data_IF_794403155628
#
_entry.id   IF_794403155628
#
_cell.length_a   1.000
_cell.length_b   1.000
_cell.length_c   1.000
_cell.angle_alpha   90.00
_cell.angle_beta   90.00
_cell.angle_gamma   90.00
#
_symmetry.space_group_name_H-M   'P 1'
#
loop_
_entity.id
_entity.type
_entity.pdbx_description
1 polymer ?
#
# COMPACT_ATOMS: atom_id res chain seq x y z
N UNK A 1 5.06 8.77 -33.03
CA UNK A 1 3.79 8.67 -32.19
C UNK A 1 4.17 7.10 -31.93
N UNK A 2 3.76 6.65 -30.50
CA UNK A 2 3.99 5.25 -30.29
C UNK A 2 3.18 4.65 -30.96
N UNK A 3 3.28 3.72 -31.43
CA UNK A 3 2.10 2.72 -31.84
C UNK A 3 2.17 1.24 -30.79
N UNK A 4 0.98 1.82 -30.09
CA UNK A 4 0.30 0.59 -29.22
C UNK A 4 -1.21 0.47 -29.03
N UNK A 5 -1.25 -1.26 -29.05
CA UNK A 5 -2.68 -1.65 -28.81
C UNK A 5 -2.68 -2.07 -27.60
N UNK A 6 -3.93 -2.12 -26.95
CA UNK A 6 -4.55 -3.08 -25.79
C UNK A 6 -5.08 -3.76 -25.85
N UNK A 7 -4.48 -5.07 -25.23
CA UNK A 7 -4.66 -6.61 -25.37
C UNK A 7 -5.04 -6.83 -24.17
N UNK A 8 -6.35 -8.20 -23.79
CA UNK A 8 -6.55 -8.37 -22.52
C UNK A 8 -5.95 -9.46 -22.67
N UNK A 9 -5.53 -9.84 -21.48
CA UNK A 9 -4.51 -10.93 -20.75
C UNK A 9 -5.22 -12.27 -20.86
N UNK A 10 -6.47 -12.34 -20.51
CA UNK A 10 -7.31 -13.34 -20.24
C UNK A 10 -8.42 -12.83 -21.93
N UNK A 11 -8.39 -13.79 -22.42
CA UNK A 11 -9.58 -13.99 -23.53
C UNK A 11 -10.84 -12.94 -23.52
N UNK A 12 -11.02 -11.59 -24.11
CA UNK A 12 -12.52 -11.05 -23.76
C UNK A 12 -13.66 -11.63 -23.97
N UNK A 13 -13.62 -13.58 -24.45
CA UNK A 13 -14.57 -14.06 -24.73
C UNK A 13 -15.30 -14.63 -23.62
N UNK A 14 -13.54 -14.77 -22.72
CA UNK A 14 -13.90 -15.79 -20.95
C UNK A 14 -14.87 -14.62 -20.52
N UNK A 15 -14.37 -13.43 -20.03
CA UNK A 15 -14.43 -12.37 -18.98
C UNK A 15 -15.35 -11.31 -19.07
N UNK A 16 -15.67 -11.06 -20.40
CA UNK A 16 -16.35 -9.52 -21.02
C UNK A 16 -16.33 -8.64 -20.03
N UNK A 17 -15.62 -8.11 -19.35
CA UNK A 17 -15.05 -6.60 -18.88
C UNK A 17 -13.72 -6.41 -18.98
N UNK A 18 -13.43 -5.09 -19.08
CA UNK A 18 -12.48 -4.70 -19.10
C UNK A 18 -11.96 -3.82 -17.99
N UNK A 19 -11.07 -5.05 -17.01
CA UNK A 19 -10.92 -4.48 -15.90
C UNK A 19 -9.52 -4.09 -16.32
N UNK A 20 -8.79 -2.93 -15.43
CA UNK A 20 -7.27 -2.66 -15.46
C UNK A 20 -6.69 -3.73 -14.95
N UNK A 21 -6.65 -4.75 -14.36
CA UNK A 21 -5.87 -6.10 -14.39
C UNK A 21 -5.74 -6.60 -15.46
N UNK A 22 -7.02 -7.17 -16.02
CA UNK A 22 -6.81 -7.88 -17.48
C UNK A 22 -6.72 -7.06 -18.74
N UNK A 23 -5.93 -5.85 -18.65
CA UNK A 23 -5.44 -5.22 -20.17
C UNK A 23 -4.32 -4.80 -19.72
N UNK A 24 -3.52 -5.05 -20.87
CA UNK A 24 -2.11 -4.41 -21.04
C UNK A 24 -2.32 -3.75 -22.43
N UNK A 25 -1.14 -2.63 -22.36
CA UNK A 25 -0.46 -1.75 -23.96
C UNK A 25 0.67 -2.93 -24.12
N UNK A 26 0.58 -3.36 -25.31
CA UNK A 26 1.58 -3.95 -26.09
C UNK A 26 1.61 -3.37 -27.86
N UNK A 27 3.20 -3.02 -28.48
CA UNK A 27 3.50 -2.89 -29.42
C UNK A 27 2.50 -4.06 -30.39
N UNK A 28 2.92 -3.51 -31.80
CA UNK A 28 1.93 -4.69 -32.90
C UNK A 28 2.73 -6.18 -32.46
N UNK A 29 4.35 -5.91 -32.65
CA UNK A 29 4.88 -7.70 -32.72
C UNK A 29 4.65 -7.95 -31.53
N UNK A 30 4.81 -7.43 -30.20
CA UNK A 30 4.56 -8.32 -29.26
C UNK A 30 2.63 -8.79 -29.01
N UNK A 31 2.04 -7.95 -28.99
CA UNK A 31 0.74 -8.19 -29.30
C UNK A 31 0.38 -9.51 -30.67
N UNK A 32 0.91 -9.43 -31.20
CA UNK A 32 0.92 -10.49 -32.29
C UNK A 32 1.66 -11.63 -32.23
N UNK A 33 2.57 -12.02 -31.62
CA UNK A 33 3.25 -13.04 -30.67
C UNK A 33 2.06 -13.48 -29.67
N UNK A 34 1.55 -12.32 -28.62
CA UNK A 34 0.67 -12.80 -27.78
C UNK A 34 -0.80 -13.72 -28.37
N UNK A 35 -1.35 -13.20 -29.34
CA UNK A 35 -1.95 -13.49 -29.83
C UNK A 35 -2.06 -15.19 -30.63
N UNK A 36 -0.64 -15.85 -30.97
CA UNK A 36 -0.24 -16.69 -31.75
C UNK A 36 0.50 -17.63 -30.70
N UNK A 37 0.25 -17.36 -29.12
CA UNK A 37 0.27 -18.28 -28.33
C UNK A 37 2.52 -18.19 -28.01
N UNK A 38 2.82 -17.58 -28.88
CA UNK A 38 4.32 -17.59 -28.77
C UNK A 38 4.89 -16.97 -27.46
N UNK A 39 4.19 -15.82 -26.90
CA UNK A 39 4.12 -15.25 -25.38
C UNK A 39 2.84 -16.05 -24.66
N UNK A 40 2.67 -16.77 -23.45
CA UNK A 40 2.20 -17.00 -22.33
C UNK A 40 1.10 -16.53 -21.76
N UNK A 41 0.26 -16.39 -21.10
CA UNK A 41 -0.25 -16.01 -20.54
C UNK A 41 0.28 -15.31 -18.92
N UNK A 42 0.98 -16.28 -18.70
CA UNK A 42 1.62 -15.89 -17.24
C UNK A 42 2.53 -15.22 -17.25
N UNK A 43 3.39 -14.91 -18.56
CA UNK A 43 4.79 -14.46 -19.31
C UNK A 43 3.92 -12.84 -19.35
N UNK A 44 2.62 -12.85 -19.73
CA UNK A 44 2.26 -11.42 -19.91
C UNK A 44 1.48 -10.50 -18.60
N UNK A 45 1.18 -11.97 -17.31
CA UNK A 45 1.29 -11.12 -15.77
C UNK A 45 2.04 -11.10 -15.18
N UNK A 46 3.02 -11.34 -15.58
CA UNK A 46 4.54 -11.37 -14.94
C UNK A 46 5.35 -10.22 -15.96
N UNK A 47 5.19 -9.27 -17.02
CA UNK A 47 5.37 -8.69 -17.43
C UNK A 47 4.57 -7.35 -17.31
N UNK A 48 3.37 -7.73 -16.63
CA UNK A 48 2.43 -6.57 -16.37
C UNK A 48 2.91 -6.02 -14.71
N UNK A 49 3.29 -7.18 -14.08
CA UNK A 49 3.53 -7.07 -12.71
C UNK A 49 5.02 -6.28 -12.66
N UNK A 50 5.88 -6.33 -13.53
CA UNK A 50 6.87 -5.56 -13.52
C UNK A 50 7.22 -4.34 -14.14
N UNK A 51 5.97 -3.84 -14.97
CA UNK A 51 6.01 -2.47 -15.20
C UNK A 51 4.87 -1.87 -14.37
N UNK A 52 4.69 -2.36 -13.01
CA UNK A 52 4.22 -1.43 -11.63
C UNK A 52 6.10 -1.02 -11.34
N UNK A 53 5.91 0.41 -10.66
CA UNK A 53 6.70 1.48 -10.50
C UNK A 53 7.62 0.90 -8.70
N UNK A 54 6.48 -0.20 -8.57
CA UNK A 54 7.33 -1.12 -7.21
C UNK A 54 7.32 -2.75 -7.65
N UNK A 55 7.34 -2.86 -9.09
CA UNK A 55 8.66 -4.11 -9.28
C UNK A 55 10.34 -3.91 -8.92
N UNK A 56 10.51 -5.28 -8.22
CA UNK A 56 12.29 -5.24 -8.15
C UNK A 56 12.93 -4.57 -9.73
N UNK A 57 12.77 -4.52 -10.56
CA UNK A 57 13.13 -4.37 -11.85
C UNK A 57 12.77 -2.57 -11.83
N UNK A 58 11.66 -1.80 -11.19
CA UNK A 58 11.45 -0.35 -11.64
C UNK A 58 12.31 0.02 -10.03
N UNK A 59 12.42 -0.69 -9.00
CA UNK A 59 13.82 -0.74 -7.86
C UNK A 59 15.03 -0.57 -8.52
N UNK A 60 15.11 -1.42 -9.39
CA UNK A 60 16.99 -1.61 -9.97
C UNK A 60 17.28 -0.20 -10.48
N UNK A 61 16.12 -0.05 -11.43
CA UNK A 61 16.27 0.93 -12.66
C UNK A 61 16.46 2.66 -11.99
N UNK A 62 15.98 2.87 -10.77
CA UNK A 62 15.42 4.11 -9.61
C UNK A 62 16.56 3.99 -8.51
N UNK A 63 17.84 3.52 -8.28
CA UNK A 63 18.55 3.16 -6.98
C UNK A 63 18.76 4.40 -6.23
N UNK A 64 18.48 5.78 -7.26
CA UNK A 64 18.43 6.90 -6.45
C UNK A 64 16.74 6.92 -5.38
N UNK A 65 16.06 6.83 -6.00
CA UNK A 65 14.47 6.27 -5.24
C UNK A 65 14.35 5.44 -4.04
N UNK A 66 15.18 4.58 -4.23
CA UNK A 66 14.82 3.31 -3.49
C UNK A 66 14.21 3.52 -2.01
N UNK A 67 14.89 4.72 -1.34
CA UNK A 67 14.42 4.82 0.12
C UNK A 67 13.15 5.32 0.33
N UNK A 68 12.72 6.11 -1.05
CA UNK A 68 11.40 6.89 -1.36
C UNK A 68 10.52 5.37 -1.73
N UNK A 69 10.83 4.85 -2.46
CA UNK A 69 9.82 3.52 -2.83
C UNK A 69 9.83 2.89 -2.16
N UNK A 70 10.40 2.02 -1.20
CA UNK A 70 10.60 1.51 0.18
C UNK A 70 9.73 1.80 1.06
N UNK A 71 9.66 3.41 1.52
CA UNK A 71 9.03 3.76 2.38
C UNK A 71 7.31 4.08 1.89
N UNK A 72 7.02 4.43 0.75
CA UNK A 72 6.17 4.23 0.17
C UNK A 72 5.23 2.86 0.06
N UNK A 73 5.77 1.89 0.00
CA UNK A 73 5.63 0.61 -0.32
C UNK A 73 5.19 0.18 1.40
N UNK A 74 5.84 0.01 2.24
CA UNK A 74 5.62 0.16 3.16
C UNK A 74 4.31 0.64 4.23
N UNK A 75 4.39 2.00 3.80
CA UNK A 75 2.91 3.00 4.15
C UNK A 75 2.10 2.06 3.62
N UNK A 76 1.92 1.75 2.22
CA UNK A 76 1.14 0.88 1.59
C UNK A 76 0.55 -0.19 2.35
N UNK A 77 1.41 -1.05 2.82
CA UNK A 77 0.99 -2.62 3.45
C UNK A 77 0.41 -2.37 4.72
N UNK A 78 0.55 -1.21 5.46
CA UNK A 78 0.14 -1.03 6.77
C UNK A 78 -1.05 -0.61 6.62
N UNK A 79 -1.41 0.38 5.64
CA UNK A 79 -2.70 0.59 5.40
C UNK A 79 -3.34 -0.84 4.96
N UNK A 80 -3.18 -1.49 4.43
CA UNK A 80 -4.18 -2.46 3.68
C UNK A 80 -4.21 -3.38 4.98
N UNK A 81 -3.10 -3.24 5.93
CA UNK A 81 -3.36 -4.85 6.83
C UNK A 81 -4.31 -4.24 8.10
N UNK A 82 -4.29 -2.72 8.20
CA UNK A 82 -5.29 -1.88 8.92
C UNK A 82 -6.74 -2.07 8.76
N UNK A 83 -6.64 -1.36 7.52
CA UNK A 83 -8.50 -1.87 6.64
C UNK A 83 -8.89 -3.57 6.45
N UNK A 84 -7.88 -4.19 6.49
CA UNK A 84 -8.20 -5.61 6.65
C UNK A 84 -8.49 -6.26 7.75
N UNK A 85 -7.83 -5.78 8.60
CA UNK A 85 -8.10 -6.20 10.33
C UNK A 85 -9.00 -5.49 10.68
N UNK A 86 -9.48 -3.77 10.25
CA UNK A 86 -10.80 -3.55 11.06
C UNK A 86 -12.14 -4.55 10.21
N UNK A 87 -11.72 -5.04 8.79
CA UNK A 87 -13.24 -5.53 8.34
C UNK A 87 -12.71 -7.44 9.17
N UNK A 88 -11.97 -7.77 9.70
CA UNK A 88 -11.70 -8.85 10.12
C UNK A 88 -12.18 -9.18 11.51
N UNK A 89 -11.83 -7.85 12.33
CA UNK A 89 -12.72 -8.06 13.48
C UNK A 89 -13.99 -7.66 13.77
N UNK A 90 -15.00 -7.12 12.72
CA UNK A 90 -16.03 -6.60 12.27
C UNK A 90 -16.70 -7.99 12.27
N UNK A 91 -16.05 -8.98 11.45
CA UNK A 91 -16.30 -10.12 10.93
C UNK A 91 -16.75 -11.05 12.16
N UNK A 92 -15.38 -11.39 12.73
CA UNK A 92 -15.47 -11.72 14.67
C UNK A 92 -16.42 -11.63 14.72
N UNK A 93 -16.78 -9.96 15.38
CA UNK A 93 -17.95 -9.53 16.30
C UNK A 93 -19.53 -10.30 15.92
N UNK A 94 -19.49 -9.80 14.41
CA UNK A 94 -20.71 -10.62 13.94
C UNK A 94 -21.15 -12.42 14.27
N UNK A 95 -19.56 -13.19 13.94
CA UNK A 95 -19.85 -14.48 14.53
C UNK A 95 -20.12 -14.82 15.81
N UNK A 96 -20.17 -13.32 16.30
CA UNK A 96 -20.10 -14.38 18.49
C UNK A 96 -18.40 -14.43 18.55
N UNK A 97 -17.51 -14.43 17.96
CA UNK A 97 -16.12 -14.61 18.79
C UNK A 97 -15.78 -14.52 20.01
N UNK A 98 -15.17 -15.49 20.52
CA UNK A 98 -15.10 -14.59 22.05
C UNK A 98 -14.17 -13.23 22.39
N UNK A 99 -14.23 -13.23 23.81
CA UNK A 99 -13.94 -11.90 23.97
C UNK A 99 -12.47 -11.78 24.33
N UNK A 100 -11.21 -12.53 24.00
CA UNK A 100 -10.18 -13.01 23.86
C UNK A 100 -9.93 -13.06 21.87
N UNK A 101 -10.59 -13.60 21.57
CA UNK A 101 -10.47 -13.47 20.01
C UNK A 101 -10.41 -11.83 19.74
N UNK A 102 -11.72 -11.43 20.10
CA UNK A 102 -11.94 -10.24 19.64
C UNK A 102 -10.74 -9.05 20.06
N UNK A 103 -10.11 -9.07 21.42
CA UNK A 103 -9.17 -8.55 21.75
C UNK A 103 -7.43 -8.58 20.76
N UNK A 104 -7.28 -9.60 20.62
CA UNK A 104 -6.21 -10.13 19.56
C UNK A 104 -6.40 -9.46 18.61
N UNK A 105 -7.76 -9.18 18.09
CA UNK A 105 -7.86 -9.32 16.95
C UNK A 105 -7.71 -7.32 16.97
N UNK A 106 -9.03 -6.73 17.60
CA UNK A 106 -8.08 -5.06 18.40
C UNK A 106 -6.93 -4.88 17.87
N UNK A 107 -5.79 -5.52 18.99
CA UNK A 107 -4.42 -5.37 19.60
C UNK A 107 -3.87 -5.28 17.69
N UNK A 108 -4.13 -6.39 17.10
CA UNK A 108 -3.66 -6.51 15.59
C UNK A 108 -3.97 -5.09 14.70
N UNK A 109 -5.30 -4.99 14.96
CA UNK A 109 -6.14 -3.15 14.03
C UNK A 109 -4.64 -2.41 14.37
N UNK A 110 -5.01 -2.61 15.93
CA UNK A 110 -4.09 -0.88 16.45
C UNK A 110 -2.60 -1.19 15.83
N UNK A 111 -1.80 -2.01 16.20
CA UNK A 111 -0.46 -2.26 15.85
C UNK A 111 -0.21 -1.83 14.25
N UNK A 112 -1.33 -2.35 13.31
CA UNK A 112 -1.23 -1.83 12.35
C UNK A 112 -1.41 -0.70 11.91
N UNK A 113 -2.13 0.42 12.83
CA UNK A 113 -2.45 1.17 12.46
C UNK A 113 -1.12 2.47 12.82
N UNK A 114 -0.62 2.32 13.82
CA UNK A 114 0.99 2.51 14.08
C UNK A 114 1.88 2.29 13.67
N UNK A 115 1.63 1.20 13.07
CA UNK A 115 2.78 0.72 11.65
C UNK A 115 2.26 1.52 10.21
N UNK A 116 1.40 2.36 10.25
CA UNK A 116 0.80 2.90 9.03
C UNK A 116 1.87 4.18 9.17
N UNK A 117 1.45 4.99 10.89
CA UNK A 117 1.72 6.15 11.26
C UNK A 117 2.99 6.02 11.06
N UNK A 118 3.76 5.25 11.33
CA UNK A 118 5.63 5.63 11.07
C UNK A 118 5.97 5.58 10.08
N UNK A 119 5.15 4.74 9.31
CA UNK A 119 5.26 4.68 7.70
C UNK A 119 5.15 6.06 7.06
N UNK A 120 4.31 6.86 7.53
CA UNK A 120 3.49 8.04 6.82
C UNK A 120 5.34 8.78 7.05
N UNK A 121 5.44 8.79 8.57
CA UNK A 121 6.89 9.76 9.25
C UNK A 121 7.53 9.52 8.52
N UNK A 122 8.17 8.56 7.76
CA UNK A 122 9.16 8.01 7.47
C UNK A 122 9.29 8.07 5.92
N UNK A 123 7.75 8.41 4.75
CA UNK A 123 7.73 8.64 3.43
C UNK A 123 7.53 9.77 3.52
N UNK A 124 6.63 10.86 4.85
CA UNK A 124 7.04 12.37 4.43
C UNK A 124 8.79 12.79 4.65
N UNK A 125 9.67 12.70 5.11
CA UNK A 125 10.94 12.52 5.29
C UNK A 125 11.38 12.58 4.16
N UNK A 126 11.21 11.54 3.08
CA UNK A 126 12.09 10.80 1.86
C UNK A 126 11.21 11.73 0.83
N UNK A 127 10.12 12.30 0.76
CA UNK A 127 9.18 12.44 -0.51
C UNK A 127 8.85 14.11 -0.60
N UNK A 128 8.65 14.31 -1.59
CA UNK A 128 7.78 15.46 -1.93
C UNK A 128 6.54 16.02 -1.11
N UNK A 129 6.63 17.22 -0.79
CA UNK A 129 5.27 17.67 0.58
C UNK A 129 4.05 17.60 -0.37
N UNK A 130 3.97 17.23 -1.72
CA UNK A 130 2.29 17.02 -2.17
C UNK A 130 1.89 15.19 -2.05
N UNK A 131 3.28 14.66 -2.01
CA UNK A 131 3.16 13.39 -1.93
C UNK A 131 3.06 12.61 -0.02
N UNK A 132 3.40 13.55 0.42
CA UNK A 132 3.14 13.73 2.05
C UNK A 132 2.04 13.96 2.53
N UNK A 133 1.39 14.98 1.66
CA UNK A 133 0.27 15.50 2.22
C UNK A 133 -1.03 14.36 1.67
N UNK A 134 -0.66 14.12 0.30
CA UNK A 134 -1.70 12.38 -0.17
C UNK A 134 -1.92 11.75 0.60
N UNK A 135 -0.74 11.15 1.11
CA UNK A 135 -0.66 9.82 2.22
C UNK A 135 -1.02 10.12 3.25
N UNK A 136 -0.65 11.45 4.06
CA UNK A 136 -1.63 12.11 5.01
C UNK A 136 -3.24 11.92 5.27
N UNK A 137 -3.96 12.41 3.85
CA UNK A 137 -5.16 12.16 3.44
C UNK A 137 -5.92 10.73 3.59
N UNK A 138 -4.95 9.57 3.24
CA UNK A 138 -5.25 8.26 3.15
C UNK A 138 -5.03 7.78 4.64
N UNK A 139 -4.40 8.19 5.56
CA UNK A 139 -4.48 7.56 6.98
C UNK A 139 -5.49 8.17 7.90
N UNK A 140 -5.89 9.44 7.36
CA UNK A 140 -7.19 10.03 8.18
C UNK A 140 -8.28 9.35 7.67
N UNK A 141 -8.75 9.39 6.05
CA UNK A 141 -9.55 8.29 6.09
C UNK A 141 -9.66 6.86 6.19
N UNK A 142 -8.55 6.11 6.59
CA UNK A 142 -8.52 4.74 6.56
C UNK A 142 -8.40 4.69 8.20
N UNK A 143 -8.50 5.59 8.76
CA UNK A 143 -9.08 6.09 10.11
C UNK A 143 -10.57 5.98 10.25
N UNK A 144 -10.88 7.13 9.54
CA UNK A 144 -12.40 7.30 9.61
C UNK A 144 -13.19 5.82 9.08
N UNK A 145 -12.74 5.19 8.31
CA UNK A 145 -13.21 3.97 7.55
C UNK A 145 -13.22 2.97 8.61
N UNK A 146 -12.45 2.72 9.47
CA UNK A 146 -11.92 1.66 10.33
C UNK A 146 -12.78 1.77 11.60
N UNK A 147 -13.08 3.29 12.13
CA UNK A 147 -13.66 3.84 13.27
C UNK A 147 -15.48 3.12 12.81
N UNK A 148 -15.60 3.56 11.65
CA UNK A 148 -17.14 3.24 11.43
C UNK A 148 -17.67 2.18 11.34
N UNK A 149 -16.20 1.31 10.85
CA UNK A 149 -16.22 -0.72 10.51
C UNK A 149 -15.97 -1.37 12.03
N UNK A 150 -15.88 -0.64 12.88
CA UNK A 150 -15.47 -1.37 14.29
C UNK A 150 -16.86 -0.74 15.54
N UNK A 151 -17.93 -0.75 14.74
CA UNK A 151 -18.87 0.71 15.59
C UNK A 151 -18.46 1.64 16.32
N UNK A 152 -17.65 1.98 16.04
CA UNK A 152 -16.57 3.63 17.14
C UNK A 152 -15.49 3.00 18.14
N UNK A 153 -15.52 1.51 18.10
CA UNK A 153 -14.09 1.36 18.88
C UNK A 153 -13.42 1.63 18.18
N UNK A 154 -12.11 2.84 18.63
CA UNK A 154 -11.42 3.36 18.22
C UNK A 154 -10.26 2.99 18.78
N UNK A 155 -8.63 2.58 18.67
CA UNK A 155 -7.77 2.55 19.34
C UNK A 155 -7.47 3.70 19.84
N UNK A 156 -6.64 4.36 21.44
CA UNK A 156 -7.08 5.47 22.15
C UNK A 156 -5.86 6.41 21.47
N UNK A 157 -5.39 6.12 20.45
CA UNK A 157 -3.89 6.91 19.54
C UNK A 157 -4.50 7.45 18.70
N UNK A 158 -5.73 7.71 18.53
CA UNK A 158 -6.23 8.77 17.80
C UNK A 158 -6.94 9.17 17.54
N UNK A 159 -7.12 10.87 17.36
CA UNK A 159 -8.55 11.53 17.24
C UNK A 159 -8.38 12.45 15.54
N UNK A 160 -9.55 12.66 14.91
CA UNK A 160 -9.99 12.75 13.59
C UNK A 160 -9.64 14.18 13.40
N UNK A 161 -8.83 15.01 12.34
CA UNK A 161 -8.58 16.29 11.82
C UNK A 161 -8.78 16.62 10.52
N UNK A 162 -10.23 17.05 10.26
CA UNK A 162 -10.97 17.25 8.62
C UNK A 162 -11.98 16.96 8.45
N UNK A 163 -12.35 17.36 7.15
CA UNK A 163 -13.11 17.27 6.25
C UNK A 163 -12.31 16.87 4.93
N UNK A 164 -12.16 15.19 4.69
CA UNK A 164 -11.96 14.58 3.59
C UNK A 164 -12.55 13.62 2.99
N UNK A 165 -12.28 13.64 1.44
CA UNK A 165 -13.32 12.19 0.65
C UNK A 165 -13.42 11.22 1.55
N UNK A 166 -14.07 10.08 1.63
CA UNK A 166 -14.00 8.71 2.56
C UNK A 166 -13.78 7.46 1.02
N UNK A 167 -13.38 8.26 -0.55
CA UNK A 167 -13.04 7.13 -1.04
C UNK A 167 -11.61 6.67 -1.34
N UNK A 168 -11.32 5.86 -0.82
CA UNK A 168 -10.11 5.64 -0.57
C UNK A 168 -9.10 4.68 -1.60
N UNK A 169 -9.96 4.32 -2.26
CA UNK A 169 -9.34 3.37 -3.69
C UNK A 169 -8.97 4.86 -4.50
N UNK A 170 -9.95 5.94 -4.94
CA UNK A 170 -9.60 6.89 -5.63
C UNK A 170 -8.38 7.96 -5.29
N UNK A 171 -8.25 7.76 -4.21
CA UNK A 171 -7.16 8.78 -3.35
C UNK A 171 -5.57 8.22 -3.63
N UNK A 172 -6.16 6.53 -3.82
CA UNK A 172 -4.87 5.62 -3.91
C UNK A 172 -3.91 5.88 -5.36
N UNK A 173 -5.37 6.00 -6.02
CA UNK A 173 -4.54 6.04 -7.76
C UNK A 173 -3.96 7.56 -7.87
N UNK A 174 -4.74 8.39 -7.54
CA UNK A 174 -3.98 9.91 -7.11
C UNK A 174 -2.45 10.12 -6.10
N UNK A 175 -2.74 9.28 -5.59
CA UNK A 175 -1.13 8.75 -5.01
C UNK A 175 -0.22 8.26 -5.95
N UNK A 176 -0.60 6.97 -6.32
CA UNK A 176 0.20 6.41 -6.76
C UNK A 176 0.71 6.99 -8.48
N UNK A 177 -0.21 7.82 -9.04
CA UNK A 177 -0.04 8.70 -10.01
C UNK A 177 1.40 9.65 -8.92
N UNK A 178 1.06 10.21 -8.54
CA UNK A 178 1.94 10.71 -7.87
C UNK A 178 3.80 10.65 -7.72
N UNK A 179 3.60 9.23 -6.93
CA UNK A 179 4.93 8.28 -6.99
C UNK A 179 5.44 8.33 -8.52
N UNK A 180 4.65 7.90 -9.32
CA UNK A 180 5.14 7.85 -10.80
C UNK A 180 5.81 9.02 -11.22
N UNK A 181 4.92 10.36 -11.07
CA UNK A 181 5.56 11.26 -11.99
C UNK A 181 6.99 12.25 -10.93
N UNK A 182 7.15 11.67 -9.79
CA UNK A 182 8.98 12.01 -9.16
C UNK A 182 9.36 10.78 -9.32
N UNK A 183 9.21 9.16 -9.91
CA UNK A 183 10.55 8.72 -10.34
C UNK A 183 11.04 9.09 -11.56
N UNK A 184 9.79 9.46 -12.54
CA UNK A 184 10.47 10.14 -13.62
C UNK A 184 10.83 11.12 -13.91
N UNK A 185 11.58 11.84 -12.66
CA UNK A 185 12.31 13.05 -12.55
C UNK A 185 13.41 12.55 -11.43
N UNK A 186 14.73 12.76 -11.89
CA UNK A 186 16.15 12.77 -11.30
C UNK A 186 15.69 12.92 -9.98
N UNK A 187 16.33 12.17 -8.68
CA UNK A 187 16.03 12.60 -7.46
C UNK A 187 16.50 13.86 -6.60
N UNK A 188 15.79 14.47 -6.14
CA UNK A 188 16.40 15.73 -5.54
C UNK A 188 17.67 15.47 -4.09
N UNK A 189 18.66 15.95 -4.32
CA UNK A 189 20.41 15.78 -3.80
C UNK A 189 20.18 15.54 -2.10
N UNK A 190 19.17 16.02 -1.73
CA UNK A 190 18.91 16.16 -0.43
C UNK A 190 18.50 15.07 0.44
N UNK A 191 19.55 14.10 0.87
CA UNK A 191 19.32 12.83 1.70
C UNK A 191 18.84 13.36 3.04
N UNK A 192 17.73 13.51 3.31
CA UNK A 192 17.29 13.75 4.60
C UNK A 192 16.87 12.71 6.04
N UNK A 193 17.67 12.58 6.65
CA UNK A 193 18.04 11.83 7.69
C UNK A 193 16.74 10.58 8.18
N UNK A 194 16.50 9.64 8.00
CA UNK A 194 15.30 8.87 8.41
C UNK A 194 15.43 9.13 10.07
N UNK A 195 13.97 9.19 10.03
CA UNK A 195 13.30 9.02 11.36
C UNK A 195 13.77 7.53 11.90
N UNK A 196 14.61 7.30 13.21
CA UNK A 196 14.51 6.46 14.08
C UNK A 196 12.80 6.03 14.86
N UNK A 197 12.83 5.17 15.00
CA UNK A 197 11.23 4.84 15.61
C UNK A 197 11.91 4.87 16.91
N UNK A 198 11.10 5.80 17.99
CA UNK A 198 11.31 6.00 19.21
C UNK A 198 10.59 4.55 19.87
N UNK A 199 12.38 4.28 20.39
CA UNK A 199 12.24 2.80 21.41
C UNK A 199 11.18 2.63 22.04
N UNK A 200 9.81 2.00 22.16
CA UNK A 200 8.55 2.37 23.01
C UNK A 200 9.19 1.56 23.92
N UNK A 201 8.92 2.54 25.54
CA UNK A 201 9.06 1.47 26.83
C UNK A 201 8.96 0.29 27.11
N UNK A 202 7.93 -0.28 26.31
CA UNK A 202 7.37 -1.85 25.85
C UNK A 202 8.58 -2.84 25.55
N UNK A 203 9.09 -2.11 24.17
CA UNK A 203 10.16 -2.70 23.79
C UNK A 203 11.78 -3.33 24.38
N UNK A 204 11.62 -2.63 25.78
CA UNK A 204 12.75 -2.90 26.76
C UNK A 204 12.13 -3.43 28.12
N UNK A 205 11.05 -3.85 27.90
CA UNK A 205 10.42 -4.50 28.83
C UNK A 205 11.10 -6.29 28.45
N UNK A 206 10.80 -7.04 27.67
CA UNK A 206 10.76 -8.09 27.45
C UNK A 206 12.40 -8.91 27.04
N UNK A 207 13.38 -8.05 27.97
CA UNK A 207 14.78 -8.64 27.57
C UNK A 207 15.47 -8.52 28.92
N UNK A 208 14.35 -8.32 30.54
CA UNK A 208 14.91 -8.14 31.71
C UNK A 208 14.49 -9.26 32.70
N UNK A 209 14.21 -10.18 31.82
CA UNK A 209 13.48 -11.32 32.61
C UNK A 209 14.18 -13.29 32.67
N UNK A 210 15.07 -13.00 32.50
CA UNK A 210 16.56 -14.06 32.21
C UNK A 210 17.73 -14.67 33.49
N UNK A 211 17.11 -14.90 34.58
CA UNK A 211 18.27 -15.15 35.52
C UNK A 211 18.11 -15.80 36.51
N UNK A 212 17.85 -17.38 36.59
CA UNK A 212 17.66 -18.29 37.46
C UNK A 212 18.70 -18.03 38.51
N UNK A 213 18.31 -18.01 40.19
CA UNK A 213 17.96 -19.62 40.09
C UNK A 213 18.98 -21.08 40.21
#
# INVERSE_FOLDING_TARGET
>A
MPILEIAHIQRWEEVRQHEFENMIALCPNCHTLFDRGHIDRLSMLQYKANLSPFSPYALAAHPEHIDFLATYQKFRAFIQMWLAGALAFRAAKQQGSSSSELRRRFEAVGQAAEEAGYALLCLGAVSPANVSKLADQILDAAMRSSCKTMDGETPAAFLPTGPASDDIPAMWADLDHKIHEVINKPAPKTLKVMPRRPILLEDLVDKGGHGEG
#
